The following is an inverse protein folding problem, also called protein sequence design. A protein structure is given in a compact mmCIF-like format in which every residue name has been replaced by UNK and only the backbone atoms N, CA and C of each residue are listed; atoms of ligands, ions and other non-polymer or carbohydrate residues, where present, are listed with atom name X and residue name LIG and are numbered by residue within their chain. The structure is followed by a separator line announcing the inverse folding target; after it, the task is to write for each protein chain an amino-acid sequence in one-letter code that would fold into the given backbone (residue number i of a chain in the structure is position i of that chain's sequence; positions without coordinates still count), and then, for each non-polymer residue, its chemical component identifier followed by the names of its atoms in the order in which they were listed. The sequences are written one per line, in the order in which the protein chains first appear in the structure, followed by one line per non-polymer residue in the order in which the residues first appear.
data_IF_122152553910
#
_entry.id   IF_122152553910
#
_cell.length_a   1.000
_cell.length_b   1.000
_cell.length_c   1.000
_cell.angle_alpha   90.00
_cell.angle_beta   90.00
_cell.angle_gamma   90.00
#
_symmetry.space_group_name_H-M   'P 1'
#
loop_
_entity.id
_entity.type
_entity.pdbx_description
1 polymer ?
#
# COMPACT_ATOMS: atom_id res chain seq x y z
N UNK A 1 -13.96 -23.73 -2.38
CA UNK A 1 -13.64 -22.59 -3.01
C UNK A 1 -14.66 -22.99 -4.15
N UNK A 2 -15.58 -22.08 -4.11
CA UNK A 2 -16.46 -21.61 -5.23
C UNK A 2 -15.78 -22.19 -6.70
N UNK A 3 -16.95 -22.34 -7.57
CA UNK A 3 -16.05 -22.79 -8.57
C UNK A 3 -15.51 -21.40 -9.62
N UNK A 4 -14.55 -21.47 -10.00
CA UNK A 4 -14.46 -20.67 -10.75
C UNK A 4 -13.88 -20.57 -12.50
N UNK A 5 -15.40 -20.53 -13.36
CA UNK A 5 -15.31 -21.66 -14.71
C UNK A 5 -13.75 -20.73 -15.89
N UNK A 6 -13.92 -19.53 -15.39
CA UNK A 6 -12.84 -18.61 -16.49
C UNK A 6 -11.62 -19.23 -16.07
N UNK A 7 -10.60 -19.90 -16.64
CA UNK A 7 -9.28 -20.27 -16.43
C UNK A 7 -8.65 -18.95 -16.50
N UNK A 8 -8.68 -18.19 -17.14
CA UNK A 8 -7.74 -16.94 -17.01
C UNK A 8 -7.72 -16.11 -15.50
N UNK A 9 -9.07 -16.31 -14.88
CA UNK A 9 -9.38 -15.60 -13.55
C UNK A 9 -8.91 -17.08 -12.80
N UNK A 10 -9.28 -17.68 -12.75
CA UNK A 10 -8.50 -18.93 -11.89
C UNK A 10 -7.34 -18.84 -11.98
N UNK A 11 -6.15 -18.61 -13.15
CA UNK A 11 -4.74 -18.43 -12.72
C UNK A 11 -4.50 -17.37 -12.58
N UNK A 12 -5.07 -16.11 -13.11
CA UNK A 12 -4.92 -14.81 -12.20
C UNK A 12 -5.04 -15.24 -10.58
N UNK A 13 -5.72 -15.57 -9.84
CA UNK A 13 -6.16 -16.05 -8.66
C UNK A 13 -5.48 -16.66 -7.77
N UNK A 14 -4.80 -17.73 -8.15
CA UNK A 14 -3.91 -18.60 -8.18
C UNK A 14 -2.28 -18.23 -8.06
N UNK A 15 -2.13 -17.10 -8.93
CA UNK A 15 -0.77 -16.51 -9.18
C UNK A 15 -1.24 -15.09 -7.75
N UNK A 16 -2.01 -14.91 -7.55
CA UNK A 16 -2.32 -13.45 -6.90
C UNK A 16 -1.54 -13.61 -5.28
N UNK A 17 -0.48 -12.47 -5.62
CA UNK A 17 0.14 -12.12 -4.37
C UNK A 17 -0.24 -10.79 -3.87
N UNK A 18 -0.29 -10.58 -1.87
CA UNK A 18 -0.29 -9.65 -1.46
C UNK A 18 1.26 -8.81 -1.76
N UNK A 19 0.96 -7.59 -1.65
CA UNK A 19 2.18 -6.67 -1.81
C UNK A 19 3.11 -6.77 -0.50
N UNK A 20 2.93 -7.14 0.32
CA UNK A 20 3.32 -7.80 1.95
C UNK A 20 4.23 -8.93 1.38
N UNK A 21 4.01 -9.63 0.40
CA UNK A 21 4.49 -10.86 -0.12
C UNK A 21 5.88 -10.52 -0.63
N UNK A 22 5.51 -9.68 -1.15
CA UNK A 22 6.93 -8.98 -2.19
C UNK A 22 7.48 -7.72 -2.38
N UNK A 23 6.87 -6.89 -1.43
CA UNK A 23 7.67 -5.32 -1.53
C UNK A 23 9.08 -5.62 -0.38
N UNK A 24 9.74 -4.72 -0.50
CA UNK A 24 10.88 -4.54 0.28
C UNK A 24 10.94 -3.09 0.50
N UNK A 25 11.11 -2.55 1.83
CA UNK A 25 11.37 -1.33 2.88
C UNK A 25 12.17 -1.26 3.66
N UNK A 26 13.83 -1.87 2.79
CA UNK A 26 15.09 -1.57 3.20
C UNK A 26 15.62 -0.58 3.73
N UNK A 27 15.04 -0.05 2.97
CA UNK A 27 15.52 1.83 2.79
C UNK A 27 14.69 3.14 3.33
N UNK A 28 13.66 2.17 4.33
CA UNK A 28 12.99 3.34 4.46
C UNK A 28 13.54 4.58 4.97
N UNK A 29 14.46 3.68 6.10
CA UNK A 29 15.02 5.40 6.89
C UNK A 29 16.00 6.24 6.35
N UNK A 30 16.49 5.85 4.29
CA UNK A 30 17.07 6.68 3.83
C UNK A 30 15.95 7.35 3.10
N UNK A 31 14.62 7.64 3.37
CA UNK A 31 13.59 7.94 2.30
C UNK A 31 13.61 9.99 2.62
N UNK A 32 14.32 10.50 1.84
CA UNK A 32 14.46 11.96 1.94
C UNK A 32 12.96 12.59 1.98
N UNK A 33 12.88 13.76 2.14
CA UNK A 33 12.35 14.77 2.04
C UNK A 33 10.32 14.22 2.64
N UNK A 34 10.48 13.78 3.38
CA UNK A 34 9.15 13.62 4.13
C UNK A 34 8.21 14.13 4.02
N UNK A 35 6.98 14.46 3.82
CA UNK A 35 5.58 15.18 4.72
C UNK A 35 5.24 15.02 5.73
N UNK A 36 5.62 14.84 6.94
CA UNK A 36 4.78 13.92 8.31
C UNK A 36 3.93 15.20 8.79
N UNK A 37 2.68 14.00 9.23
CA UNK A 37 1.76 14.65 9.80
C UNK A 37 0.55 14.00 11.15
N UNK A 38 0.36 14.34 11.80
CA UNK A 38 -0.17 13.90 12.47
C UNK A 38 -1.35 14.54 13.39
N UNK A 39 -2.86 13.72 13.93
CA UNK A 39 -3.98 14.27 14.78
C UNK A 39 -4.19 13.63 15.78
N UNK A 40 -4.35 14.33 17.33
CA UNK A 40 -4.27 13.46 18.44
C UNK A 40 -5.53 13.65 18.75
N UNK A 41 -6.79 14.08 17.93
CA UNK A 41 -8.02 14.53 18.14
C UNK A 41 -8.73 13.27 17.73
N UNK A 42 -8.26 13.17 16.18
CA UNK A 42 -8.60 12.09 15.65
C UNK A 42 -7.04 10.79 15.40
N UNK A 43 -6.74 9.85 16.37
CA UNK A 43 -5.14 9.36 16.50
C UNK A 43 -4.58 9.23 15.45
N UNK A 44 -4.19 9.71 14.55
CA UNK A 44 -3.34 8.98 13.30
C UNK A 44 -1.93 10.28 12.67
N UNK A 45 -1.14 9.13 12.42
CA UNK A 45 0.19 9.94 11.88
C UNK A 45 0.53 9.31 10.70
N UNK A 46 0.71 10.37 9.79
CA UNK A 46 0.85 9.86 8.60
C UNK A 46 2.42 10.57 7.87
N UNK A 47 3.19 9.99 7.13
CA UNK A 47 4.22 9.81 6.34
C UNK A 47 4.23 9.66 4.78
N UNK A 48 4.15 10.80 4.02
CA UNK A 48 4.46 10.74 2.20
C UNK A 48 5.78 11.26 1.90
N UNK A 49 6.27 10.36 1.44
CA UNK A 49 7.82 10.38 0.27
C UNK A 49 6.95 10.44 -1.27
N UNK A 50 7.76 11.04 -2.02
CA UNK A 50 7.71 11.01 -3.83
C UNK A 50 9.32 10.45 -3.51
N UNK A 51 8.36 8.88 -4.60
CA UNK A 51 9.67 7.86 -4.80
C UNK A 51 9.29 8.25 -6.49
N UNK A 52 11.23 7.58 -6.42
CA UNK A 52 11.35 7.27 -7.56
C UNK A 52 11.12 6.21 -8.96
N UNK A 53 10.88 6.23 -9.86
CA UNK A 53 10.56 5.42 -11.26
C UNK A 53 11.56 4.05 -10.50
N UNK A 54 12.90 4.30 -10.36
CA UNK A 54 13.76 3.50 -10.07
C UNK A 54 13.48 2.75 -8.59
N UNK A 55 12.39 3.61 -7.57
CA UNK A 55 12.55 2.48 -6.74
C UNK A 55 12.25 0.86 -6.68
N UNK A 56 12.77 0.21 -5.66
CA UNK A 56 12.53 -1.37 -6.04
C UNK A 56 10.87 -2.20 -6.09
N UNK A 57 10.59 -1.26 -5.34
CA UNK A 57 8.80 -1.41 -4.76
C UNK A 57 7.63 -1.01 -6.35
N UNK A 58 8.37 0.34 -6.65
CA UNK A 58 7.57 1.38 -7.83
C UNK A 58 7.75 0.37 -8.78
N UNK A 59 9.16 -0.26 -9.35
CA UNK A 59 9.45 -1.05 -10.21
C UNK A 59 8.53 -2.63 -10.58
N UNK A 60 8.41 -3.22 -9.15
CA UNK A 60 8.01 -4.51 -8.95
C UNK A 60 6.29 -4.41 -9.02
N UNK A 61 5.91 -3.13 -8.62
CA UNK A 61 4.35 -2.55 -8.82
C UNK A 61 3.65 -2.65 -10.62
N UNK A 62 4.61 -1.71 -11.40
CA UNK A 62 4.79 -1.29 -12.66
C UNK A 62 4.90 -2.73 -13.57
N UNK A 63 5.60 -4.24 -12.75
CA UNK A 63 5.68 -5.44 -13.74
C UNK A 63 4.71 -6.05 -13.57
N UNK A 64 3.92 -5.77 -12.25
CA UNK A 64 2.89 -6.78 -11.95
C UNK A 64 1.59 -6.32 -12.57
N UNK A 65 1.04 -4.82 -12.34
CA UNK A 65 0.11 -4.24 -12.74
C UNK A 65 0.39 -3.18 -13.93
N UNK A 66 -0.84 -3.42 -14.85
CA UNK A 66 -0.51 -2.28 -15.84
C UNK A 66 -0.63 -0.74 -15.82
N UNK A 67 0.03 -0.01 -15.06
CA UNK A 67 0.55 1.18 -14.82
C UNK A 67 0.57 1.90 -15.69
N UNK A 68 0.02 2.25 -16.65
CA UNK A 68 0.38 3.07 -17.88
C UNK A 68 1.00 4.91 -17.62
N UNK A 69 0.81 5.18 -16.94
CA UNK A 69 1.06 6.59 -16.06
C UNK A 69 3.05 6.76 -15.98
N UNK A 70 3.57 7.27 -16.86
CA UNK A 70 5.24 7.42 -16.22
C UNK A 70 5.73 8.46 -14.98
N UNK A 71 4.30 8.97 -14.55
CA UNK A 71 4.64 10.03 -13.35
C UNK A 71 5.21 9.22 -11.73
N UNK A 72 5.94 9.68 -11.03
CA UNK A 72 6.91 9.49 -10.37
C UNK A 72 5.52 9.04 -8.91
N UNK A 73 5.56 7.78 -8.27
CA UNK A 73 4.53 7.95 -7.38
C UNK A 73 4.77 8.85 -6.03
N UNK A 74 3.68 9.22 -5.03
CA UNK A 74 3.81 9.26 -3.81
C UNK A 74 3.41 8.03 -2.68
N UNK A 75 4.67 7.60 -2.03
CA UNK A 75 4.03 6.59 -0.88
C UNK A 75 3.49 7.43 0.13
N UNK A 76 2.39 6.78 0.69
CA UNK A 76 2.16 7.38 1.87
C UNK A 76 1.89 6.47 2.37
N UNK A 77 2.40 6.61 4.02
CA UNK A 77 2.07 5.43 4.91
C UNK A 77 1.57 6.05 6.05
N UNK A 78 0.15 5.38 6.62
CA UNK A 78 -0.69 5.92 7.47
C UNK A 78 -1.09 5.09 8.93
N UNK A 79 -0.64 5.49 9.66
CA UNK A 79 -1.06 4.52 10.79
C UNK A 79 -2.47 5.02 11.87
N UNK A 80 -3.35 4.15 11.51
CA UNK A 80 -4.69 4.57 12.91
C UNK A 80 -4.84 4.74 13.79
N UNK A 81 -4.59 5.18 14.69
CA UNK A 81 -4.48 4.40 16.61
C UNK A 81 -3.95 4.94 17.17
N UNK A 82 -3.21 4.70 18.26
CA UNK A 82 -1.75 4.67 19.14
C UNK A 82 -0.77 4.52 18.17
N UNK A 83 0.36 5.59 17.83
CA UNK A 83 1.25 4.93 17.10
C UNK A 83 2.00 4.20 18.32
N UNK A 84 2.35 3.96 19.22
CA UNK A 84 3.11 2.87 20.32
C UNK A 84 2.53 1.09 19.97
N UNK A 85 1.17 1.64 19.33
CA UNK A 85 0.41 0.18 18.87
C UNK A 85 -0.75 -0.21 19.81
N UNK A 86 -2.00 -0.52 19.32
CA UNK A 86 -2.78 -0.41 20.05
C UNK A 86 -3.77 -2.09 19.29
N UNK A 87 -4.28 -2.52 20.00
CA UNK A 87 -5.52 -3.95 19.50
C UNK A 87 -6.63 -3.17 18.63
N UNK A 88 -6.05 -1.73 18.19
CA UNK A 88 -7.70 -1.58 17.55
C UNK A 88 -6.80 -0.03 16.62
N UNK A 89 -6.94 0.05 15.23
CA UNK A 89 -7.01 0.97 14.44
C UNK A 89 -5.49 0.04 13.60
N UNK A 90 -5.66 0.53 12.11
CA UNK A 90 -4.96 -0.42 11.10
C UNK A 90 -3.39 0.50 10.73
N UNK A 91 -2.80 -0.33 9.98
CA UNK A 91 -1.61 -0.09 9.16
C UNK A 91 -2.11 0.27 7.28
N UNK A 92 -1.77 1.31 7.14
CA UNK A 92 -2.02 1.19 5.68
C UNK A 92 -0.63 1.76 4.64
N UNK A 93 -0.27 1.28 3.56
CA UNK A 93 0.59 2.05 2.76
C UNK A 93 -0.29 2.11 1.88
N UNK A 94 -0.11 3.45 0.53
CA UNK A 94 -0.38 3.98 -0.90
C UNK A 94 0.68 4.27 -1.36
N UNK A 95 0.51 3.69 -2.80
CA UNK A 95 1.31 4.24 -3.65
C UNK A 95 0.33 5.01 -4.61
N UNK A 96 0.53 6.23 -4.32
CA UNK A 96 -0.34 7.23 -5.38
C UNK A 96 0.60 7.52 -6.95
N UNK A 97 0.29 6.73 -8.00
CA UNK A 97 0.75 7.12 -9.41
C UNK A 97 0.23 8.55 -9.84
N UNK A 98 -0.91 8.93 -10.16
CA UNK A 98 -1.95 10.06 -10.58
C UNK A 98 -3.18 10.04 -9.41
N UNK A 99 -3.47 11.39 -8.84
CA UNK A 99 -4.80 12.17 -8.54
C UNK A 99 -5.68 12.82 -9.68
N UNK A 100 -5.37 12.74 -10.80
CA UNK A 100 -5.97 13.35 -11.48
C UNK A 100 -7.47 12.85 -11.78
N UNK A 101 -8.45 13.19 -11.64
CA UNK A 101 -10.20 12.83 -11.46
C UNK A 101 -10.51 11.75 -12.41
N UNK A 102 -10.13 11.71 -13.83
CA UNK A 102 -9.86 11.17 -14.95
C UNK A 102 -9.44 9.82 -14.71
N UNK A 103 -8.07 9.87 -13.89
CA UNK A 103 -6.84 9.00 -14.53
C UNK A 103 -6.31 8.70 -12.69
N UNK A 104 -6.95 8.88 -12.19
CA UNK A 104 -6.51 8.27 -10.85
C UNK A 104 -6.37 6.74 -10.88
N UNK A 105 -4.59 6.62 -10.24
CA UNK A 105 -4.10 5.29 -10.12
C UNK A 105 -3.46 5.49 -8.88
N UNK A 106 -3.80 4.25 -8.43
CA UNK A 106 -3.24 4.21 -7.05
C UNK A 106 -3.06 1.94 -6.48
N UNK A 107 -2.20 2.09 -5.90
CA UNK A 107 -2.34 0.66 -5.40
C UNK A 107 -2.54 0.92 -3.82
N UNK A 108 -3.22 0.15 -2.41
CA UNK A 108 -3.31 0.28 -1.24
C UNK A 108 -2.98 -1.15 -0.90
N UNK A 109 -2.39 -1.17 0.03
CA UNK A 109 -1.96 -2.63 0.74
C UNK A 109 -2.40 -2.49 2.76
N UNK A 110 -3.34 -2.92 3.32
CA UNK A 110 -3.44 -2.68 4.83
C UNK A 110 -3.26 -4.08 5.48
N UNK A 111 -2.77 -3.69 6.34
CA UNK A 111 -1.92 -5.00 7.67
C UNK A 111 -3.33 -4.43 8.84
N UNK A 112 -3.76 -5.47 9.14
CA UNK A 112 -4.42 -5.15 10.59
C UNK A 112 -4.18 -6.44 11.31
N UNK A 113 -4.07 -6.22 12.96
CA UNK A 113 -4.21 -6.84 13.70
C UNK A 113 -5.10 -6.99 15.16
N UNK A 114 -6.50 -7.68 14.33
CA UNK A 114 -7.34 -7.50 15.08
C UNK A 114 -7.68 -8.99 16.08
N UNK A 115 -8.24 -8.84 17.50
CA UNK A 115 -8.64 -9.99 18.08
C UNK A 115 -9.80 -10.89 17.37
N UNK A 116 -9.10 -12.20 17.02
CA UNK A 116 -10.25 -13.06 16.34
C UNK A 116 -12.02 -13.22 17.12
N UNK A 117 -12.28 -13.77 16.16
CA UNK A 117 -13.82 -13.82 16.59
C UNK A 117 -14.22 -15.24 17.80
N UNK A 118 -14.46 -15.33 19.02
CA UNK A 118 -14.80 -16.26 19.38
C UNK A 118 -15.71 -16.99 18.62
N UNK A 119 -15.33 -18.52 18.65
CA UNK A 119 -16.14 -19.60 17.99
C UNK A 119 -17.72 -19.48 18.65
#
# INVERSE_FOLDING_TARGET
MDKVEDENLKQKIENFKFFGQYADFKDLKNYKNGRISSNENVPYYEAEYKRNNSDGNVKKLREKYPITTKQSPILKLHIDGDIKGSSVGYKQIEYTFSKEKDDETFMSDFLNFGPSHSK
#
